data_IF_711412841326
#
_entry.id   IF_711412841326
#
_cell.length_a   1.000
_cell.length_b   1.000
_cell.length_c   1.000
_cell.angle_alpha   90.00
_cell.angle_beta   90.00
_cell.angle_gamma   90.00
#
_symmetry.space_group_name_H-M   'P 1'
#
loop_
_entity.id
_entity.type
_entity.pdbx_description
1 polymer ?
#
# COMPACT_ATOMS: atom_id res chain seq x y z
N UNK A 1 -6.71 10.56 -2.09
CA UNK A 1 -5.76 10.53 -2.66
C UNK A 1 -4.22 10.62 -2.51
N UNK A 2 -3.64 9.80 -3.32
CA UNK A 2 -2.11 9.15 -3.06
C UNK A 2 -1.20 9.93 -2.71
N UNK A 3 -0.19 9.99 -2.13
CA UNK A 3 0.98 10.94 -2.23
C UNK A 3 2.16 9.76 -2.13
N UNK A 4 2.83 10.02 -3.14
CA UNK A 4 4.13 9.12 -3.70
C UNK A 4 5.44 10.11 -3.34
N UNK A 5 6.56 9.02 -3.01
CA UNK A 5 7.80 9.44 -2.70
C UNK A 5 8.79 9.44 -3.68
N UNK A 6 9.98 9.65 -3.92
CA UNK A 6 10.85 10.31 -4.85
C UNK A 6 11.25 8.93 -4.97
N UNK A 7 11.47 8.94 -6.67
CA UNK A 7 11.95 7.42 -6.76
C UNK A 7 11.02 6.30 -6.86
N UNK A 8 9.95 6.07 -6.42
CA UNK A 8 9.27 5.31 -6.40
C UNK A 8 9.01 4.70 -7.70
N UNK A 9 9.11 3.18 -7.82
CA UNK A 9 8.65 2.31 -8.87
C UNK A 9 7.27 2.00 -8.56
N UNK A 10 6.35 1.94 -9.80
CA UNK A 10 4.98 1.26 -9.60
C UNK A 10 5.07 0.70 -11.31
N UNK A 11 5.04 -0.95 -10.93
CA UNK A 11 5.10 -1.58 -12.30
C UNK A 11 3.71 -1.41 -12.83
N UNK A 12 3.58 -2.24 -13.75
CA UNK A 12 2.33 -2.64 -14.73
C UNK A 12 1.38 -3.16 -13.75
N UNK A 13 0.02 -2.71 -14.14
CA UNK A 13 -1.07 -3.09 -13.16
C UNK A 13 -1.01 -3.34 -11.79
N UNK A 14 -0.90 -1.96 -11.12
CA UNK A 14 -0.88 -1.83 -10.19
C UNK A 14 -1.93 -0.97 -9.69
N UNK A 15 -2.60 -1.16 -8.68
CA UNK A 15 -4.20 -0.52 -8.16
C UNK A 15 -3.59 0.46 -7.21
N UNK A 16 -3.88 1.69 -7.05
CA UNK A 16 -3.67 2.63 -5.72
C UNK A 16 -4.57 3.51 -5.70
N UNK A 17 -5.13 3.13 -4.76
CA UNK A 17 -6.88 3.74 -4.53
C UNK A 17 -7.19 4.23 -2.86
N UNK A 18 -7.46 5.77 -2.90
CA UNK A 18 -7.98 6.07 -1.63
C UNK A 18 -6.60 7.10 -1.07
N UNK A 19 -6.57 7.24 0.41
CA UNK A 19 -5.38 8.03 1.16
C UNK A 19 -4.39 7.29 1.59
N UNK A 20 -3.48 6.92 0.16
CA UNK A 20 -2.34 6.39 0.44
C UNK A 20 -1.00 6.71 0.39
N UNK A 21 -0.12 6.66 1.36
CA UNK A 21 1.63 7.45 1.30
C UNK A 21 2.14 5.78 1.08
N UNK A 22 3.08 6.48 -0.18
CA UNK A 22 4.38 5.49 -0.30
C UNK A 22 5.61 6.14 -0.15
N UNK A 23 6.33 5.68 0.25
CA UNK A 23 7.57 6.40 1.34
C UNK A 23 8.69 5.98 -0.47
N UNK A 24 9.64 7.00 0.09
CA UNK A 24 10.88 6.66 -1.23
C UNK A 24 11.54 5.22 -1.51
N UNK A 25 11.47 5.31 -3.00
CA UNK A 25 12.57 4.23 -2.92
C UNK A 25 11.64 3.24 -3.51
N UNK A 26 10.43 3.10 -2.61
CA UNK A 26 9.08 1.81 -2.28
C UNK A 26 9.17 1.54 -4.13
N UNK A 27 9.44 -0.17 -4.20
CA UNK A 27 9.03 -0.91 -5.22
C UNK A 27 7.94 -1.49 -5.29
N UNK A 28 6.76 -1.52 -6.05
CA UNK A 28 5.84 -2.20 -6.32
C UNK A 28 5.80 -2.80 -7.61
N UNK A 29 6.03 -3.87 -7.86
CA UNK A 29 6.26 -4.92 -9.10
C UNK A 29 5.44 -5.10 -10.13
N UNK A 30 4.32 -5.79 -10.13
CA UNK A 30 2.96 -5.61 -11.13
C UNK A 30 1.94 -6.53 -10.68
N UNK A 31 0.92 -5.94 -11.00
CA UNK A 31 -0.90 -6.40 -9.56
C UNK A 31 -0.66 -6.84 -8.23
N UNK A 32 -0.15 -5.19 -7.68
CA UNK A 32 0.32 -4.90 -6.68
C UNK A 32 -1.20 -3.87 -5.92
N UNK A 33 -2.28 -4.33 -5.58
CA UNK A 33 -3.20 -3.42 -4.91
C UNK A 33 -3.39 -2.95 -3.49
N UNK A 34 -3.41 -1.72 -3.68
CA UNK A 34 -3.21 -0.56 -2.41
C UNK A 34 -4.71 0.20 -2.40
N UNK A 35 -5.58 -0.52 -1.02
CA UNK A 35 -6.65 0.59 -1.07
C UNK A 35 -6.56 1.40 0.14
N UNK A 36 -7.78 2.10 0.76
CA UNK A 36 -8.35 2.70 1.69
C UNK A 36 -6.75 3.29 2.18
N UNK A 37 -6.90 3.71 3.44
CA UNK A 37 -5.68 4.45 4.32
C UNK A 37 -4.59 3.50 4.72
N UNK A 38 -3.04 3.71 3.86
CA UNK A 38 -2.21 2.83 3.69
C UNK A 38 -0.91 3.92 3.55
N UNK A 39 -0.06 3.72 4.74
CA UNK A 39 1.19 4.27 4.87
C UNK A 39 2.19 2.73 4.61
N UNK A 40 3.23 3.07 3.57
CA UNK A 40 4.53 2.19 3.59
C UNK A 40 5.67 3.03 3.42
N UNK A 41 6.62 2.68 4.43
CA UNK A 41 7.41 2.98 4.71
C UNK A 41 8.53 3.58 2.92
N UNK A 42 9.79 3.71 3.30
CA UNK A 42 10.66 3.65 2.24
C UNK A 42 11.44 2.29 1.80
N UNK A 43 11.86 2.21 1.13
CA UNK A 43 12.51 1.42 0.59
C UNK A 43 12.21 0.17 0.27
N UNK A 44 10.64 -0.11 0.32
CA UNK A 44 9.44 -1.17 0.58
C UNK A 44 10.19 -2.11 -0.82
N UNK A 45 10.01 -3.40 -0.93
CA UNK A 45 9.54 -4.18 -1.49
C UNK A 45 8.26 -4.63 -2.04
N UNK A 46 7.14 -4.96 -2.86
CA UNK A 46 5.60 -5.58 -3.02
C UNK A 46 5.90 -5.95 -4.01
N UNK A 47 6.09 -7.52 -3.72
CA UNK A 47 6.21 -8.29 -5.03
C UNK A 47 4.48 -8.45 -5.78
N UNK A 48 4.34 -8.97 -6.59
CA UNK A 48 3.18 -9.52 -7.29
C UNK A 48 1.46 -10.12 -6.42
N UNK A 49 0.96 -9.28 -6.59
CA UNK A 49 -0.36 -9.82 -6.02
C UNK A 49 -0.35 -9.07 -4.18
N UNK A 50 0.25 -8.88 -3.83
CA UNK A 50 0.14 -7.95 -2.28
C UNK A 50 -0.85 -7.11 -2.24
N UNK A 51 -1.89 -7.51 -1.63
CA UNK A 51 -3.03 -6.72 -1.54
C UNK A 51 -2.95 -6.06 -0.06
N UNK A 52 -2.91 -4.94 0.25
CA UNK A 52 -3.28 -3.89 1.61
C UNK A 52 -4.28 -2.69 1.33
N UNK A 53 -4.50 -2.73 2.76
CA UNK A 53 -5.65 -2.19 3.29
C UNK A 53 -6.68 -2.15 2.53
N UNK A 54 -7.35 -3.58 2.16
CA UNK A 54 -8.71 -4.29 2.53
C UNK A 54 -9.40 -4.26 3.54
N UNK A 55 -10.55 -3.88 3.66
CA UNK A 55 -11.80 -4.36 4.73
C UNK A 55 -11.24 -5.55 5.78
N UNK A 56 -10.82 -5.42 7.11
CA UNK A 56 -11.01 -6.14 8.50
C UNK A 56 -11.83 -7.19 7.78
N UNK A 57 -11.39 -8.81 7.68
CA UNK A 57 -12.11 -9.51 7.69
C UNK A 57 -13.19 -10.00 8.73
N UNK A 58 -13.49 -8.98 9.90
CA UNK A 58 -14.10 -8.85 10.77
C UNK A 58 -15.49 -8.79 11.15
N UNK A 59 -16.51 -9.69 11.39
CA UNK A 59 -17.78 -9.70 11.50
C UNK A 59 -18.42 -7.68 12.37
N UNK A 60 -17.34 -7.88 12.85
CA UNK A 60 -17.60 -6.62 13.87
C UNK A 60 -17.25 -5.45 13.30
N UNK A 61 -16.82 -5.35 11.80
CA UNK A 61 -16.29 -4.05 10.64
C UNK A 61 -17.44 -3.87 10.38
N UNK A 62 -17.60 -2.12 11.01
CA UNK A 62 -19.19 -1.07 10.20
C UNK A 62 -18.42 -0.11 9.14
N UNK A 63 -17.26 -0.39 8.30
CA UNK A 63 -16.59 0.79 8.28
C UNK A 63 -16.03 1.86 8.62
N UNK A 64 -15.72 1.47 9.72
CA UNK A 64 -14.49 2.48 10.67
C UNK A 64 -13.30 2.87 10.11
N UNK A 65 -13.01 3.81 9.89
CA UNK A 65 -11.77 4.45 9.78
C UNK A 65 -10.87 4.27 10.40
N UNK A 66 -10.29 3.01 9.86
CA UNK A 66 -9.19 2.19 10.36
C UNK A 66 -7.77 2.42 9.34
N UNK A 67 -6.73 1.88 9.36
CA UNK A 67 -5.52 2.53 9.08
C UNK A 67 -3.90 1.33 8.77
N UNK A 68 -3.31 1.15 7.98
CA UNK A 68 -2.93 0.03 7.49
C UNK A 68 -1.41 0.77 7.82
N UNK A 69 -0.22 0.87 8.45
CA UNK A 69 1.19 1.27 8.72
C UNK A 69 2.43 0.14 8.55
N UNK A 70 3.02 -0.12 7.38
CA UNK A 70 4.18 -0.76 6.91
C UNK A 70 5.28 0.09 7.07
N UNK A 71 6.09 -0.39 8.28
CA UNK A 71 7.83 0.09 8.46
C UNK A 71 8.85 -0.05 6.72
N UNK A 72 9.87 1.08 7.17
CA UNK A 72 10.49 1.13 6.21
C UNK A 72 11.18 -0.40 5.83
N UNK A 73 11.88 -0.63 4.55
CA UNK A 73 12.86 -2.12 4.35
C UNK A 73 11.71 -3.30 4.25
N UNK A 74 10.69 -3.07 4.16
CA UNK A 74 9.76 -4.62 4.44
C UNK A 74 9.92 -4.86 3.22
N UNK A 75 9.81 -6.42 3.13
CA UNK A 75 9.78 -7.07 1.69
C UNK A 75 8.24 -7.75 1.94
N UNK A 76 7.02 -7.69 0.86
CA UNK A 76 6.79 -8.65 1.31
C UNK A 76 5.97 -9.17 -0.57
#
# INVERSE_FOLDING_TARGET
>A
RAEIGPDVHIGPYCVIEGPVRIGARARLISHVSITARVELGEDCVLYPFVALGHPPQDFKYKGEDTRLVVGARTVM
#
